data_IF_252200196775
#
_entry.id   IF_252200196775
#
_cell.length_a   1.000
_cell.length_b   1.000
_cell.length_c   1.000
_cell.angle_alpha   90.00
_cell.angle_beta   90.00
_cell.angle_gamma   90.00
#
_symmetry.space_group_name_H-M   'P 1'
#
loop_
_entity.id
_entity.type
_entity.pdbx_description
1 polymer ?
#
# COMPACT_ATOMS: atom_id res chain seq x y z
N UNK A 1 6.55 -5.30 18.52
CA UNK A 1 6.97 -4.23 16.86
C UNK A 1 5.66 -2.73 17.44
N UNK A 2 4.58 -3.38 17.43
CA UNK A 2 3.90 -2.21 17.64
C UNK A 2 4.07 -0.90 19.08
N UNK A 3 4.30 -2.22 20.38
CA UNK A 3 4.89 -1.21 21.36
C UNK A 3 5.81 -0.29 21.30
N UNK A 4 6.77 -0.49 20.50
CA UNK A 4 8.09 0.89 20.26
C UNK A 4 7.59 2.06 19.39
N UNK A 5 6.35 2.32 18.95
CA UNK A 5 5.52 3.35 18.28
C UNK A 5 6.29 4.41 17.61
N UNK A 6 7.34 4.11 16.89
CA UNK A 6 8.24 5.04 16.10
C UNK A 6 8.08 5.63 15.07
N UNK A 7 7.22 4.70 14.04
CA UNK A 7 6.67 5.16 12.80
C UNK A 7 5.42 4.46 12.47
N UNK A 8 4.76 5.10 11.55
CA UNK A 8 3.72 4.28 11.02
C UNK A 8 2.98 4.98 10.13
N UNK A 9 3.29 4.00 8.65
CA UNK A 9 2.97 3.92 7.10
C UNK A 9 1.20 3.86 7.23
N UNK A 10 0.46 4.83 6.59
CA UNK A 10 -0.92 4.99 6.86
C UNK A 10 -1.06 4.62 5.15
N UNK A 11 -1.42 3.50 4.28
CA UNK A 11 -1.79 3.32 2.89
C UNK A 11 -2.83 3.91 2.38
N UNK A 12 -2.99 4.41 1.21
CA UNK A 12 -4.25 5.70 1.11
C UNK A 12 -4.11 5.20 -0.69
N UNK A 13 -5.57 4.17 -1.09
CA UNK A 13 -5.78 3.91 -2.48
C UNK A 13 -6.67 5.06 -2.98
N UNK A 14 -6.29 4.97 -3.96
CA UNK A 14 -6.85 6.29 -4.74
C UNK A 14 -8.27 5.87 -5.33
N UNK A 15 -9.56 6.44 -5.49
CA UNK A 15 -10.80 6.31 -5.90
C UNK A 15 -11.51 5.33 -4.93
N UNK A 16 -10.91 4.55 -3.83
CA UNK A 16 -11.73 4.09 -3.08
C UNK A 16 -12.32 4.66 -1.76
N UNK A 17 -13.44 4.78 -1.57
CA UNK A 17 -14.85 5.45 -0.62
C UNK A 17 -14.16 5.28 0.72
N UNK A 18 -13.54 4.16 0.84
CA UNK A 18 -13.06 4.15 2.90
C UNK A 18 -12.43 5.60 3.07
N UNK A 19 -11.59 5.33 2.52
CA UNK A 19 -11.06 7.18 2.40
C UNK A 19 -11.73 8.13 2.59
N UNK A 20 -12.87 8.62 3.27
CA UNK A 20 -13.26 9.88 3.40
C UNK A 20 -12.70 10.99 4.51
N UNK A 21 -12.99 12.00 3.99
CA UNK A 21 -12.40 12.90 4.93
C UNK A 21 -12.24 12.84 6.21
N UNK A 22 -13.34 12.32 7.02
CA UNK A 22 -13.27 12.30 8.63
C UNK A 22 -12.81 10.81 8.44
N UNK A 23 -12.36 9.93 7.83
CA UNK A 23 -11.80 8.38 8.00
C UNK A 23 -10.39 8.47 8.11
N UNK A 24 -9.62 9.44 7.14
CA UNK A 24 -8.40 10.00 7.20
C UNK A 24 -7.77 10.87 8.28
N UNK A 25 -9.05 12.08 8.84
CA UNK A 25 -8.63 12.40 9.93
C UNK A 25 -8.25 11.23 10.71
N UNK A 26 -9.39 10.50 11.20
CA UNK A 26 -9.73 9.58 12.07
C UNK A 26 -8.31 8.59 12.46
N UNK A 27 -7.60 8.34 10.96
CA UNK A 27 -6.60 7.68 10.84
C UNK A 27 -5.22 7.98 11.31
N UNK A 28 -5.01 9.83 10.93
CA UNK A 28 -4.49 10.97 11.47
C UNK A 28 -3.96 11.42 12.83
N UNK A 29 -5.22 11.14 13.59
CA UNK A 29 -5.50 11.63 15.16
C UNK A 29 -5.25 10.24 15.78
N UNK A 30 -4.88 8.76 15.14
CA UNK A 30 -5.24 7.73 15.73
C UNK A 30 -3.33 7.73 15.59
N UNK A 31 -2.62 7.55 14.72
CA UNK A 31 -1.41 7.60 14.20
C UNK A 31 -0.74 8.91 15.04
N UNK A 32 -1.22 9.90 15.53
CA UNK A 32 -0.40 11.03 16.14
C UNK A 32 -0.04 10.65 17.30
N UNK A 33 -1.13 9.90 17.99
CA UNK A 33 -1.49 9.30 19.35
C UNK A 33 -0.53 8.10 19.41
N UNK A 34 -0.29 7.28 18.47
CA UNK A 34 0.65 6.07 19.25
C UNK A 34 2.11 6.29 18.04
N UNK A 35 2.15 6.96 17.39
CA UNK A 35 3.70 6.93 17.32
C UNK A 35 4.44 8.23 17.04
N UNK A 36 5.30 8.46 16.95
CA UNK A 36 6.50 9.49 17.04
C UNK A 36 6.41 10.32 15.93
N UNK A 37 6.62 9.43 14.73
CA UNK A 37 6.36 10.25 12.90
C UNK A 37 4.84 9.13 12.04
N UNK A 38 4.10 9.78 11.33
CA UNK A 38 3.28 9.36 10.78
C UNK A 38 3.14 9.66 9.32
N UNK A 39 3.49 8.65 8.45
CA UNK A 39 3.29 9.26 7.25
C UNK A 39 2.31 8.27 6.24
N UNK A 40 1.66 9.42 5.76
CA UNK A 40 0.38 9.22 4.95
C UNK A 40 0.75 8.70 3.42
N UNK A 41 0.53 7.67 2.85
CA UNK A 41 1.13 6.90 1.48
C UNK A 41 0.05 6.95 0.60
N UNK A 42 -0.19 8.19 -0.55
CA UNK A 42 -1.00 7.31 -1.93
C UNK A 42 -0.78 6.72 -3.01
N UNK A 43 -1.42 6.36 -3.00
CA UNK A 43 -0.70 4.81 -4.39
C UNK A 43 -1.39 6.06 -5.58
N UNK A 44 0.04 6.42 -6.25
CA UNK A 44 -0.07 7.12 -7.53
C UNK A 44 0.39 6.44 -8.97
N UNK A 45 0.86 5.17 -8.79
CA UNK A 45 1.47 4.16 -9.40
C UNK A 45 0.42 3.59 -10.24
N UNK A 46 0.13 2.68 -11.26
CA UNK A 46 -0.82 1.70 -11.80
C UNK A 46 -1.48 1.67 -11.86
N UNK A 47 -2.67 3.39 -11.69
CA UNK A 47 -3.40 3.03 -11.36
C UNK A 47 -4.45 3.27 -12.58
N UNK A 48 -4.07 3.73 -13.28
CA UNK A 48 -4.45 3.82 -14.91
C UNK A 48 -4.35 2.00 -15.58
N UNK A 49 -3.36 1.64 -15.80
CA UNK A 49 -3.06 0.03 -16.12
C UNK A 49 -4.40 -0.22 -15.44
N UNK A 50 -4.58 -0.33 -13.95
CA UNK A 50 -5.67 -0.70 -12.93
C UNK A 50 -6.87 -1.01 -13.83
N UNK A 51 -7.16 0.24 -14.58
CA UNK A 51 -8.91 1.00 -14.57
C UNK A 51 -8.88 0.38 -16.32
N UNK A 52 -7.66 0.15 -16.69
CA UNK A 52 -7.52 -0.63 -17.98
C UNK A 52 -7.83 -2.15 -18.33
N UNK A 53 -7.11 -2.48 -17.35
CA UNK A 53 -7.44 -4.04 -16.80
C UNK A 53 -8.88 -4.36 -16.52
N UNK A 54 -9.73 -3.46 -15.60
CA UNK A 54 -10.79 -3.32 -15.39
C UNK A 54 -12.15 -2.95 -17.09
N UNK A 55 -11.43 -2.38 -17.83
CA UNK A 55 -12.36 -2.26 -19.31
C UNK A 55 -12.45 -1.16 -19.43
N UNK A 56 -11.72 -0.04 -19.03
CA UNK A 56 -11.85 1.65 -19.50
C UNK A 56 -11.11 1.11 -20.77
N UNK A 57 -11.08 2.27 -21.83
CA UNK A 57 -10.35 2.52 -22.87
C UNK A 57 -9.22 3.65 -22.20
N UNK A 58 -8.01 3.41 -22.66
CA UNK A 58 -6.83 4.01 -22.35
C UNK A 58 -7.41 5.32 -21.98
N UNK A 59 -7.86 6.86 -22.80
CA UNK A 59 -7.93 7.35 -22.45
C UNK A 59 -9.07 7.69 -21.39
N UNK A 60 -10.08 6.99 -20.90
CA UNK A 60 -10.81 6.76 -20.10
C UNK A 60 -10.28 6.48 -18.76
N UNK A 61 -9.45 5.71 -18.67
CA UNK A 61 -8.58 5.10 -17.55
C UNK A 61 -7.88 6.34 -17.51
N UNK A 62 -6.71 6.74 -17.85
CA UNK A 62 -6.17 7.75 -17.88
C UNK A 62 -7.04 9.22 -17.23
N UNK A 63 -8.18 9.35 -17.55
CA UNK A 63 -9.21 10.72 -17.18
C UNK A 63 -9.27 10.35 -15.60
N UNK A 64 -9.94 9.05 -15.11
CA UNK A 64 -9.95 8.53 -14.12
C UNK A 64 -9.02 8.67 -12.45
N UNK A 65 -8.03 7.81 -13.17
CA UNK A 65 -6.56 7.93 -12.62
C UNK A 65 -6.20 9.36 -11.94
N UNK A 66 -6.00 10.02 -13.25
CA UNK A 66 -5.80 11.65 -12.48
C UNK A 66 -6.94 12.24 -11.48
N UNK A 67 -8.00 12.19 -11.68
CA UNK A 67 -9.03 12.56 -10.82
C UNK A 67 -8.97 12.02 -9.59
N UNK A 68 -9.02 10.43 -9.84
CA UNK A 68 -9.06 9.79 -8.55
C UNK A 68 -7.84 10.31 -7.21
N UNK A 69 -6.89 10.43 -8.47
CA UNK A 69 -5.42 10.56 -7.08
C UNK A 69 -5.59 12.55 -6.84
N UNK A 70 -5.46 12.84 -8.04
CA UNK A 70 -5.99 14.42 -7.43
C UNK A 70 -6.94 14.72 -6.19
N UNK A 71 -7.58 13.91 -6.29
CA UNK A 71 -9.03 14.07 -5.27
C UNK A 71 -8.61 13.33 -3.39
N UNK A 72 -7.63 12.15 -3.81
CA UNK A 72 -7.11 11.92 -2.64
C UNK A 72 -5.82 12.37 -2.28
N UNK A 73 -5.27 13.40 -2.84
CA UNK A 73 -4.03 13.75 -2.73
C UNK A 73 -4.76 14.91 -1.83
N UNK A 74 -5.54 15.67 -2.65
CA UNK A 74 -6.04 16.73 -2.01
C UNK A 74 -6.70 16.59 -0.87
N UNK A 75 -7.39 15.49 -0.15
CA UNK A 75 -7.85 15.52 1.08
C UNK A 75 -7.16 15.64 1.88
N UNK A 76 -5.88 14.35 1.49
CA UNK A 76 -5.08 13.61 2.57
C UNK A 76 -4.18 15.06 3.28
N UNK A 77 -3.24 15.62 1.65
CA UNK A 77 -3.01 17.43 2.08
C UNK A 77 -4.04 18.10 3.46
N UNK A 78 -5.01 18.07 3.07
CA UNK A 78 -5.89 18.83 3.53
C UNK A 78 -5.87 18.47 5.27
N UNK A 79 -6.44 17.67 5.41
CA UNK A 79 -6.35 16.42 6.77
C UNK A 79 -4.79 17.13 7.39
N UNK A 80 -3.64 16.17 6.34
CA UNK A 80 -2.21 16.50 7.39
C UNK A 80 -1.76 18.36 7.84
N UNK A 81 -2.57 19.37 6.78
CA UNK A 81 -2.62 20.58 7.39
C UNK A 81 -3.28 21.06 8.81
N UNK A 82 -4.27 20.12 8.58
CA UNK A 82 -5.15 20.32 9.81
C UNK A 82 -5.06 20.02 10.79
N UNK A 83 -4.43 18.88 10.85
CA UNK A 83 -3.72 18.16 12.15
C UNK A 83 -2.13 18.63 12.33
N UNK A 84 -1.17 19.08 11.87
CA UNK A 84 -0.14 19.18 11.83
C UNK A 84 0.24 20.09 10.77
N UNK A 85 -0.14 21.93 11.39
CA UNK A 85 -0.17 22.81 10.75
C UNK A 85 2.01 23.07 10.49
N UNK A 86 2.64 22.79 11.51
CA UNK A 86 4.18 22.76 11.07
C UNK A 86 4.76 21.08 10.42
N UNK A 87 4.08 20.45 10.57
CA UNK A 87 4.12 19.39 9.79
C UNK A 87 5.68 18.72 10.42
N UNK A 88 5.48 18.49 11.48
CA UNK A 88 6.29 18.33 12.84
C UNK A 88 7.27 16.88 12.47
N UNK A 89 5.60 15.57 12.39
CA UNK A 89 5.23 14.34 13.06
C UNK A 89 4.12 14.03 11.95
N UNK A 90 3.28 14.62 11.28
CA UNK A 90 2.57 13.73 9.97
C UNK A 90 3.28 14.34 8.50
N UNK A 91 3.15 13.58 7.79
CA UNK A 91 3.73 14.14 6.05
C UNK A 91 2.82 12.93 5.35
N UNK A 92 2.61 13.21 4.24
CA UNK A 92 2.13 12.99 3.03
C UNK A 92 3.13 12.86 1.95
N UNK A 93 2.90 11.75 1.13
CA UNK A 93 4.28 11.94 -0.39
C UNK A 93 3.15 10.68 -0.86
N UNK A 94 3.61 10.65 -1.96
CA UNK A 94 3.10 9.74 -3.40
C UNK A 94 3.80 8.26 -3.26
N UNK A 95 3.10 6.95 -3.85
CA UNK A 95 4.34 6.26 -3.79
C UNK A 95 5.19 6.44 -5.06
N UNK A 96 4.95 7.39 -5.99
CA UNK A 96 5.68 7.28 -7.04
C UNK A 96 7.42 8.12 -6.56
N UNK A 97 7.34 8.63 -5.19
CA UNK A 97 8.30 9.89 -4.73
C UNK A 97 9.24 8.74 -4.41
N UNK A 98 8.78 7.65 -4.19
CA UNK A 98 10.07 6.11 -3.52
C UNK A 98 10.80 5.64 -4.13
N UNK A 99 10.30 6.09 -5.96
CA UNK A 99 10.98 5.71 -6.84
C UNK A 99 12.56 5.88 -6.87
N UNK A 100 12.96 7.08 -6.29
CA UNK A 100 13.60 8.01 -6.54
C UNK A 100 14.62 7.72 -5.34
N UNK A 101 14.36 6.91 -4.50
CA UNK A 101 15.08 6.31 -3.23
C UNK A 101 15.55 4.76 -3.48
N UNK A 102 17.09 5.05 -2.85
CA UNK A 102 17.98 4.06 -3.22
C UNK A 102 17.56 2.42 -3.10
N UNK A 103 17.01 2.18 -1.61
CA UNK A 103 16.86 1.42 -0.54
C UNK A 103 15.23 0.35 -1.25
N UNK A 104 14.34 1.34 -1.66
CA UNK A 104 13.45 1.22 -2.32
C UNK A 104 14.05 0.58 -3.91
N UNK A 105 14.61 0.83 -4.41
CA UNK A 105 14.62 0.57 -5.74
C UNK A 105 15.56 -0.43 -5.59
N UNK A 106 16.13 -0.81 -5.04
CA UNK A 106 17.12 -2.40 -4.46
C UNK A 106 16.40 -3.29 -4.09
N UNK A 107 15.20 -3.12 -3.08
CA UNK A 107 14.04 -3.91 -2.18
C UNK A 107 13.04 -4.51 -3.82
N UNK A 108 13.04 -3.23 -4.74
CA UNK A 108 11.63 -3.68 -5.45
C UNK A 108 12.94 -4.47 -6.76
N UNK A 109 13.92 -4.16 -7.07
CA UNK A 109 14.81 -5.05 -8.08
C UNK A 109 15.02 -6.36 -7.55
N UNK A 110 15.49 -6.77 -6.12
CA UNK A 110 15.50 -7.94 -5.47
C UNK A 110 14.22 -8.50 -5.67
N UNK A 111 13.37 -7.83 -5.46
CA UNK A 111 11.35 -8.41 -5.46
C UNK A 111 11.50 -8.89 -6.80
N UNK A 112 11.06 -8.31 -7.77
CA UNK A 112 10.95 -8.66 -8.75
C UNK A 112 12.77 -9.84 -10.23
N UNK A 113 13.43 -9.63 -9.15
CA UNK A 113 14.39 -10.50 -9.79
C UNK A 113 14.48 -12.04 -8.68
N UNK A 114 14.47 -12.10 -7.84
CA UNK A 114 13.21 -13.22 -6.99
C UNK A 114 11.76 -13.76 -7.91
N UNK A 115 11.01 -13.01 -8.24
CA UNK A 115 9.87 -13.27 -8.62
C UNK A 115 10.20 -13.89 -10.13
N UNK A 116 11.15 -13.15 -10.70
CA UNK A 116 11.79 -14.01 -12.39
C UNK A 116 12.25 -15.20 -12.17
N UNK A 117 13.45 -15.40 -10.82
CA UNK A 117 14.23 -17.17 -10.96
C UNK A 117 13.34 -17.80 -10.28
N UNK A 118 12.50 -17.66 -9.15
CA UNK A 118 11.70 -18.72 -8.18
C UNK A 118 10.63 -18.68 -8.58
N UNK A 119 9.74 -20.01 -8.87
CA UNK A 119 8.85 -20.00 -9.38
C UNK A 119 8.01 -20.63 -8.63
N UNK A 120 8.11 -20.91 -7.79
CA UNK A 120 7.21 -21.22 -6.28
C UNK A 120 7.06 -20.15 -5.54
N UNK A 121 7.33 -18.84 -5.48
CA UNK A 121 7.49 -17.67 -4.88
C UNK A 121 6.48 -16.90 -6.16
N UNK A 122 6.99 -17.12 -7.25
CA UNK A 122 5.96 -16.63 -8.00
C UNK A 122 4.52 -17.20 -8.42
N UNK A 123 4.01 -18.44 -8.53
CA UNK A 123 3.17 -19.04 -8.29
C UNK A 123 2.32 -18.70 -6.60
N UNK A 124 2.60 -18.61 -6.32
CA UNK A 124 2.20 -18.07 -4.49
C UNK A 124 1.78 -16.58 -4.90
N UNK A 125 2.74 -15.91 -5.63
CA UNK A 125 2.05 -14.49 -5.67
C UNK A 125 1.22 -14.40 -6.17
N UNK A 126 0.58 -15.41 -7.68
CA UNK A 126 -0.19 -15.57 -8.43
C UNK A 126 -1.49 -16.12 -7.81
N UNK A 127 -1.34 -16.87 -6.48
CA UNK A 127 -2.42 -17.04 -6.46
C UNK A 127 -3.20 -15.99 -5.46
N UNK A 128 -2.30 -15.42 -4.74
CA UNK A 128 -3.08 -14.10 -3.66
C UNK A 128 -3.17 -13.38 -4.82
N UNK A 129 -2.59 -13.38 -5.66
CA UNK A 129 -3.36 -11.79 -6.61
C UNK A 129 -4.57 -12.48 -7.07
N UNK A 130 -5.01 -13.69 -7.41
CA UNK A 130 -6.24 -13.98 -8.18
C UNK A 130 -7.26 -14.11 -6.95
N UNK A 131 -6.91 -14.80 -5.91
CA UNK A 131 -7.86 -14.79 -4.74
C UNK A 131 -8.24 -12.96 -4.58
N UNK A 132 -7.06 -12.06 -4.52
CA UNK A 132 -7.14 -10.37 -4.52
C UNK A 132 -8.13 -10.22 -5.15
N UNK A 133 -8.50 -10.03 -6.33
CA UNK A 133 -9.00 -10.06 -7.73
C UNK A 133 -10.12 -10.22 -7.59
N UNK A 134 -10.58 -12.13 -7.10
CA UNK A 134 -11.86 -12.60 -6.87
C UNK A 134 -12.77 -11.67 -5.82
N UNK A 135 -12.53 -10.52 -5.06
CA UNK A 135 -13.05 -9.77 -4.15
C UNK A 135 -13.06 -8.55 -5.01
N UNK A 136 -13.12 -8.31 -6.32
CA UNK A 136 -12.90 -7.27 -6.77
C UNK A 136 -14.00 -7.39 -8.15
N UNK A 137 -13.27 -8.12 -9.03
CA UNK A 137 -14.13 -9.31 -10.40
C UNK A 137 -15.46 -9.70 -9.97
N UNK A 138 -16.51 -9.63 -10.13
CA UNK A 138 -17.72 -10.11 -10.38
C UNK A 138 -17.50 -11.81 -10.91
N UNK A 139 -18.13 -12.86 -10.19
CA UNK A 139 -17.77 -13.88 -9.57
C UNK A 139 -18.08 -14.67 -11.26
N UNK A 140 -18.52 -14.16 -12.23
CA UNK A 140 -18.85 -14.82 -13.47
C UNK A 140 -17.76 -14.55 -14.58
N UNK A 141 -16.95 -13.93 -14.10
CA UNK A 141 -15.70 -14.03 -15.21
C UNK A 141 -14.82 -13.36 -14.61
N UNK A 142 -13.79 -15.48 -14.40
CA UNK A 142 -12.52 -15.18 -13.63
C UNK A 142 -11.27 -13.86 -13.77
N UNK A 143 -10.50 -13.63 -13.24
CA UNK A 143 -9.41 -12.33 -13.90
C UNK A 143 -8.50 -12.76 -14.93
N UNK A 144 -8.70 -12.06 -15.74
CA UNK A 144 -8.11 -12.03 -17.23
C UNK A 144 -5.84 -11.97 -16.98
N UNK A 145 -5.58 -12.41 -17.72
CA UNK A 145 -3.93 -12.52 -17.43
C UNK A 145 -3.55 -10.83 -17.53
N UNK A 146 -3.83 -10.10 -18.06
CA UNK A 146 -3.82 -8.70 -18.34
C UNK A 146 -3.90 -8.36 -16.37
N UNK A 147 -4.88 -8.67 -15.70
CA UNK A 147 -5.76 -7.76 -14.90
C UNK A 147 -4.65 -8.71 -13.64
N UNK A 148 -4.23 -10.31 -13.70
CA UNK A 148 -3.34 -10.38 -12.89
C UNK A 148 -1.78 -9.79 -12.96
N UNK A 149 -1.21 -9.59 -14.30
CA UNK A 149 -0.27 -8.87 -14.15
C UNK A 149 -0.13 -6.81 -13.52
N UNK A 150 -1.32 -6.41 -14.06
CA UNK A 150 -1.69 -5.26 -13.65
C UNK A 150 -1.71 -5.46 -11.94
N UNK A 151 -2.30 -6.16 -11.32
CA UNK A 151 -2.25 -6.46 -10.19
C UNK A 151 -1.20 -6.52 -9.35
N UNK A 152 -0.02 -7.89 -10.28
CA UNK A 152 0.89 -8.15 -10.00
C UNK A 152 2.00 -6.72 -9.51
N UNK A 153 1.99 -6.26 -10.67
CA UNK A 153 2.58 -4.64 -10.77
C UNK A 153 2.24 -3.51 -9.71
N UNK A 154 1.37 -3.40 -9.29
CA UNK A 154 0.93 -2.71 -8.14
C UNK A 154 1.26 -3.40 -6.75
N UNK A 155 0.92 -4.58 -6.70
CA UNK A 155 1.72 -5.11 -5.20
C UNK A 155 3.09 -5.03 -5.33
N UNK A 156 3.99 -5.24 -6.19
CA UNK A 156 5.03 -5.06 -6.57
C UNK A 156 6.14 -3.77 -5.91
N UNK A 157 5.03 -2.50 -6.44
CA UNK A 157 4.87 -1.14 -6.13
C UNK A 157 4.94 -1.04 -4.82
N UNK A 158 4.27 -1.56 -3.76
CA UNK A 158 4.01 -1.31 -3.00
C UNK A 158 4.37 -1.99 -2.00
N UNK A 159 4.92 -3.71 -2.33
CA UNK A 159 5.67 -4.30 -1.34
C UNK A 159 7.40 -3.79 -0.79
N UNK A 160 7.88 -2.70 -1.34
CA UNK A 160 8.39 -1.99 -0.87
C UNK A 160 8.69 -1.47 0.80
N UNK A 161 7.74 -1.33 1.04
CA UNK A 161 7.14 -0.23 2.22
C UNK A 161 6.52 -1.05 2.92
N UNK A 162 6.33 -2.59 2.98
CA UNK A 162 5.58 -3.71 3.41
C UNK A 162 6.94 -4.60 3.97
N UNK A 163 8.19 -4.35 3.10
CA UNK A 163 9.47 -5.57 3.49
C UNK A 163 10.42 -4.33 4.19
N UNK A 164 10.59 -3.14 4.12
CA UNK A 164 11.45 -2.36 4.70
C UNK A 164 11.58 -1.03 5.08
N UNK A 165 10.36 -0.24 5.50
CA UNK A 165 10.49 1.21 5.53
C UNK A 165 11.09 1.70 6.27
N UNK A 166 12.01 0.86 7.20
CA UNK A 166 12.57 1.67 8.23
C UNK A 166 14.06 1.95 7.49
N UNK A 167 14.41 1.31 6.25
CA UNK A 167 15.51 1.71 5.47
C UNK A 167 14.92 2.65 4.38
N UNK A 168 13.73 2.79 3.80
CA UNK A 168 13.52 3.60 3.02
C UNK A 168 13.01 4.97 3.72
N UNK A 169 12.95 4.57 4.57
CA UNK A 169 12.38 6.47 5.40
C UNK A 169 13.46 6.66 6.47
N UNK A 170 14.47 5.79 6.99
CA UNK A 170 15.44 6.17 7.82
C UNK A 170 14.92 5.80 9.45
N UNK A 171 13.81 5.46 9.75
CA UNK A 171 13.03 5.31 11.19
C UNK A 171 13.43 3.96 11.49
N UNK A 172 13.60 4.05 13.29
CA UNK A 172 14.35 2.50 13.56
C UNK A 172 13.31 1.15 13.62
N UNK A 173 11.73 1.77 13.61
CA UNK A 173 10.84 0.55 13.55
C UNK A 173 9.88 1.28 12.63
N UNK A 174 8.84 0.83 12.10
CA UNK A 174 7.97 1.17 10.89
C UNK A 174 6.79 -0.08 11.03
N UNK A 175 5.46 0.49 11.23
CA UNK A 175 4.21 -0.39 11.24
C UNK A 175 3.25 0.35 9.83
N UNK A 176 3.63 -1.03 9.01
CA UNK A 176 2.38 -0.48 7.64
C UNK A 176 1.04 -0.79 7.75
N UNK A 177 -0.18 0.25 8.20
CA UNK A 177 -1.26 -0.06 8.38
C UNK A 177 -2.15 0.01 7.23
N UNK A 178 -3.23 -1.00 7.11
CA UNK A 178 -3.89 -0.53 6.11
C UNK A 178 -5.18 -1.22 6.69
N UNK A 179 -6.44 -1.13 6.00
CA UNK A 179 -7.70 -1.47 6.39
C UNK A 179 -8.14 -3.03 5.84
N UNK A 180 -7.40 -3.50 4.97
CA UNK A 180 -7.60 -4.73 4.79
C UNK A 180 -5.90 -5.46 4.77
N UNK A 181 -6.09 -6.94 4.76
CA UNK A 181 -4.77 -7.49 4.79
C UNK A 181 -3.86 -7.20 3.10
N UNK A 182 -3.08 -6.70 2.91
CA UNK A 182 -2.01 -6.98 2.10
C UNK A 182 -1.87 -8.74 1.34
N UNK A 183 -2.14 -8.86 -0.05
CA UNK A 183 -2.22 -10.56 -0.39
C UNK A 183 -1.42 -10.72 0.42
N UNK A 184 0.15 -10.34 0.35
CA UNK A 184 1.35 -10.55 0.41
C UNK A 184 1.62 -10.84 1.83
N UNK A 185 0.90 -10.25 2.36
CA UNK A 185 1.28 -10.19 4.37
C UNK A 185 1.54 -11.41 4.41
N UNK A 186 0.59 -12.64 4.52
CA UNK A 186 0.93 -13.58 5.12
C UNK A 186 2.26 -14.44 5.08
N UNK A 187 2.67 -14.32 3.66
CA UNK A 187 4.35 -14.47 3.21
C UNK A 187 4.88 -13.76 3.75
N UNK A 188 4.76 -12.51 3.90
CA UNK A 188 6.12 -11.61 4.31
C UNK A 188 6.41 -11.11 5.88
N UNK A 189 5.45 -11.96 6.21
CA UNK A 189 5.75 -11.63 8.14
C UNK A 189 5.10 -13.75 8.76
N UNK A 190 5.21 -14.30 7.76
CA UNK A 190 5.42 -15.76 8.37
C UNK A 190 7.11 -15.98 8.78
N UNK A 191 6.71 -17.72 9.55
CA UNK A 191 8.02 -18.32 9.95
C UNK A 191 8.78 -18.83 8.87
N UNK A 192 9.92 -18.99 8.77
CA UNK A 192 11.05 -19.78 8.14
C UNK A 192 11.57 -18.67 7.48
N UNK A 193 12.28 -19.17 6.14
CA UNK A 193 12.98 -18.50 5.19
C UNK A 193 12.38 -17.92 3.56
N UNK A 194 12.73 -17.15 3.13
CA UNK A 194 12.33 -16.45 1.52
C UNK A 194 12.75 -15.09 2.34
N UNK A 195 11.70 -14.55 0.66
CA UNK A 195 11.12 -13.00 1.06
C UNK A 195 10.50 -12.87 2.28
N UNK A 196 11.14 -12.21 2.77
CA UNK A 196 10.95 -11.48 4.65
C UNK A 196 10.93 -10.11 4.90
N UNK A 197 9.92 -9.43 5.65
CA UNK A 197 9.88 -8.15 6.11
C UNK A 197 11.19 -8.07 7.12
N UNK A 198 11.82 -7.06 7.08
CA UNK A 198 12.73 -6.54 8.24
C UNK A 198 12.48 -7.04 9.66
N UNK A 199 13.17 -7.27 10.11
CA UNK A 199 12.91 -7.60 12.10
C UNK A 199 12.48 -6.28 12.35
N UNK A 200 12.45 -5.14 11.97
CA UNK A 200 11.76 -3.77 12.24
C UNK A 200 10.97 -3.36 11.25
N UNK A 201 10.11 -4.20 10.85
CA UNK A 201 9.25 -4.25 9.99
C UNK A 201 7.71 -4.76 10.32
N UNK A 202 6.44 -4.20 10.65
CA UNK A 202 5.30 -5.07 11.45
C UNK A 202 4.15 -4.65 10.09
N UNK A 203 3.18 -5.01 10.41
CA UNK A 203 1.89 -4.82 9.43
C UNK A 203 0.78 -4.81 10.71
N UNK A 204 -0.31 -3.98 10.54
CA UNK A 204 -1.57 -3.98 11.19
C UNK A 204 -2.56 -3.84 10.03
N UNK A 205 -3.71 -4.41 10.29
CA UNK A 205 -4.92 -4.17 9.71
C UNK A 205 -5.59 -3.21 11.05
N UNK A 206 -5.75 -1.97 10.28
CA UNK A 206 -6.46 -0.72 10.91
C UNK A 206 -8.20 -0.68 10.62
N UNK A 207 -9.24 -0.85 11.10
CA UNK A 207 -10.72 -0.90 10.90
C UNK A 207 -11.57 -0.16 12.43
N UNK A 208 -12.20 0.57 11.67
CA UNK A 208 -12.70 1.41 12.55
C UNK A 208 -13.78 0.49 13.54
N UNK A 209 -13.33 1.09 14.96
CA UNK A 209 -14.43 0.60 15.96
C UNK A 209 -15.86 -0.43 15.64
N UNK A 210 -16.15 -1.37 15.72
CA UNK A 210 -17.44 -1.97 15.75
C UNK A 210 -17.49 -2.51 14.25
N UNK A 211 -16.60 -2.58 13.17
CA UNK A 211 -16.59 -3.23 11.81
C UNK A 211 -16.01 -4.64 11.49
N UNK A 212 -16.86 -5.68 11.38
CA UNK A 212 -16.49 -6.94 10.93
C UNK A 212 -14.81 -7.37 10.51
N UNK A 213 -14.30 -8.03 11.60
CA UNK A 213 -12.80 -8.28 10.77
C UNK A 213 -13.20 -9.49 9.90
N UNK A 214 -13.06 -9.04 8.59
CA UNK A 214 -12.92 -9.75 7.09
C UNK A 214 -11.57 -10.26 6.72
#
# INVERSE_FOLDING_TARGET
MHTEGDHAVIGVSPGNSYFSRQRLRDLGLWGLTNFDRVDFVYTDVHVAESYEALGDSAIEARRKAVKNIRGVRAKITTTVNELDPAGARLCVRPMSEFQSNEAYRELHADLLTRLKDDEDLRAVCQDLVRRFLSTKVGPRQGATATQEQVCMDYICAEAPLFLDTPAILGVPSSLNCYHQSLPLAEMLYARGSGLRASRNQGHAIVTPDGSPAE
#
